data_IF_821648596374
#
_entry.id   IF_821648596374
#
_cell.length_a   1.000
_cell.length_b   1.000
_cell.length_c   1.000
_cell.angle_alpha   90.00
_cell.angle_beta   90.00
_cell.angle_gamma   90.00
#
_symmetry.space_group_name_H-M   'P 1'
#
loop_
_entity.id
_entity.type
_entity.pdbx_description
1 polymer ?
#
# COMPACT_ATOMS: atom_id res chain seq x y z
N UNK A 1 27.76 16.49 5.70
CA UNK A 1 27.58 16.97 4.00
C UNK A 1 25.62 16.96 4.04
N UNK A 2 25.11 18.11 4.86
CA UNK A 2 23.82 18.02 4.84
C UNK A 2 23.73 19.42 4.60
N UNK A 3 24.88 20.28 3.91
CA UNK A 3 24.31 22.15 3.75
C UNK A 3 24.63 22.35 2.23
N UNK A 4 23.50 21.78 1.39
CA UNK A 4 23.83 22.37 0.20
C UNK A 4 21.95 22.13 -0.99
N UNK A 5 21.43 22.03 0.07
CA UNK A 5 20.17 22.06 -1.03
C UNK A 5 19.55 23.57 -0.54
N UNK A 6 19.98 24.10 -1.58
CA UNK A 6 19.60 25.75 -1.62
C UNK A 6 18.94 25.50 -3.12
N UNK A 7 18.17 24.41 -3.25
CA UNK A 7 16.78 24.63 -3.77
C UNK A 7 15.63 24.93 -3.25
N UNK A 8 15.05 26.37 -3.13
CA UNK A 8 13.98 26.30 -2.96
C UNK A 8 13.01 25.69 -3.97
N UNK A 9 12.37 24.64 -3.36
CA UNK A 9 11.56 24.51 -3.50
C UNK A 9 9.77 24.90 -3.75
N UNK A 10 9.78 25.91 -3.92
CA UNK A 10 8.76 27.23 -4.49
C UNK A 10 7.47 26.54 -5.15
N UNK A 11 6.96 25.49 -3.99
CA UNK A 11 6.00 24.87 -4.36
C UNK A 11 5.09 25.60 -4.27
N UNK A 12 3.93 26.25 -4.77
CA UNK A 12 2.92 26.79 -5.54
C UNK A 12 2.53 27.95 -4.19
N UNK A 13 3.62 28.98 -4.00
CA UNK A 13 3.04 29.89 -2.54
C UNK A 13 1.90 30.51 -3.00
N UNK A 14 0.77 30.73 -3.81
CA UNK A 14 -0.45 30.92 -3.81
C UNK A 14 -1.41 30.00 -4.37
N UNK A 15 -1.28 28.86 -3.85
CA UNK A 15 -2.08 27.40 -3.98
C UNK A 15 -2.71 27.73 -2.76
N UNK A 16 -4.61 27.55 -2.76
CA UNK A 16 -5.55 27.63 -1.35
C UNK A 16 -5.36 26.19 -1.07
N UNK A 17 -5.04 25.95 0.18
CA UNK A 17 -5.26 24.35 0.76
C UNK A 17 -7.06 24.43 0.10
N UNK A 18 -7.26 22.82 -0.27
CA UNK A 18 -8.32 22.45 -0.47
C UNK A 18 -9.04 21.53 1.09
N UNK A 19 -9.87 22.41 1.68
CA UNK A 19 -9.94 22.31 3.26
C UNK A 19 -11.60 21.25 3.10
N UNK A 20 -12.45 21.79 1.80
CA UNK A 20 -13.80 20.65 1.25
C UNK A 20 -12.93 19.19 1.09
N UNK A 21 -12.32 19.25 -0.06
CA UNK A 21 -11.60 18.11 -0.52
C UNK A 21 -10.88 16.87 0.79
N UNK A 22 -10.17 17.55 1.35
CA UNK A 22 -9.72 16.99 2.64
C UNK A 22 -10.50 16.35 3.80
N UNK A 23 -11.67 17.21 4.26
CA UNK A 23 -12.71 16.43 4.79
C UNK A 23 -13.39 15.52 4.12
N UNK A 24 -14.01 16.21 2.91
CA UNK A 24 -14.55 14.41 2.44
C UNK A 24 -14.00 13.34 1.84
N UNK A 25 -12.49 13.74 1.65
CA UNK A 25 -11.62 12.14 1.51
C UNK A 25 -11.24 11.51 2.90
N UNK A 26 -11.20 12.48 4.23
CA UNK A 26 -11.00 11.70 5.54
C UNK A 26 -12.33 11.20 5.68
N UNK A 27 -13.44 11.41 5.71
CA UNK A 27 -14.63 10.70 5.90
C UNK A 27 -14.97 9.83 5.34
N UNK A 28 -14.53 9.89 3.93
CA UNK A 28 -14.90 8.89 3.17
C UNK A 28 -14.06 7.66 3.74
N UNK A 29 -12.53 7.82 3.74
CA UNK A 29 -11.93 6.85 4.00
C UNK A 29 -12.49 6.17 5.46
N UNK A 30 -12.79 7.16 6.88
CA UNK A 30 -13.36 6.36 7.72
C UNK A 30 -14.45 5.70 7.58
N UNK A 31 -15.59 6.19 6.80
CA UNK A 31 -16.77 5.14 6.44
C UNK A 31 -16.42 4.10 5.91
N UNK A 32 -15.52 3.74 4.47
CA UNK A 32 -15.28 3.06 4.26
C UNK A 32 -14.40 1.74 4.99
N UNK A 33 -13.19 1.90 5.94
CA UNK A 33 -12.41 1.28 6.57
C UNK A 33 -12.98 0.35 7.72
N UNK A 34 -14.15 1.52 8.65
CA UNK A 34 -14.70 1.10 9.60
C UNK A 34 -16.23 0.33 9.07
N UNK A 35 -16.64 0.58 7.66
CA UNK A 35 -17.89 -0.27 7.46
C UNK A 35 -17.33 -1.80 7.02
N UNK A 36 -16.00 -1.46 6.62
CA UNK A 36 -15.43 -3.37 6.17
C UNK A 36 -14.77 -3.76 7.54
N UNK A 37 -14.41 -3.12 8.69
CA UNK A 37 -13.44 -3.94 9.59
C UNK A 37 -15.17 -4.53 11.04
N UNK A 38 -16.04 -3.62 10.50
CA UNK A 38 -16.84 -3.54 11.76
C UNK A 38 -18.44 -4.48 10.94
N UNK A 39 -17.83 -5.16 9.90
CA UNK A 39 -19.32 -5.50 8.86
C UNK A 39 -20.08 -6.66 9.48
N UNK A 40 -19.67 -7.59 10.64
CA UNK A 40 -20.63 -8.35 11.28
C UNK A 40 -21.54 -7.96 12.36
N UNK A 41 -21.30 -6.71 13.14
CA UNK A 41 -22.03 -6.01 14.28
C UNK A 41 -23.07 -5.38 14.71
N UNK A 42 -23.19 -4.64 13.84
CA UNK A 42 -24.67 -3.65 13.13
C UNK A 42 -25.01 -3.50 12.14
N UNK A 43 -26.05 -3.62 11.72
CA UNK A 43 -26.93 -3.39 10.44
C UNK A 43 -26.62 -2.20 9.77
N UNK A 44 -26.81 -1.34 10.50
CA UNK A 44 -26.49 0.02 9.89
C UNK A 44 -24.79 0.11 9.68
N UNK A 45 -24.27 -1.06 9.72
CA UNK A 45 -22.88 -0.31 9.34
C UNK A 45 -22.33 -0.97 7.78
N UNK A 46 -23.26 -1.83 7.44
CA UNK A 46 -23.31 -2.33 5.77
C UNK A 46 -23.65 -1.30 4.90
N UNK A 47 -23.98 -0.22 5.14
CA UNK A 47 -24.55 1.07 4.77
C UNK A 47 -23.07 1.97 4.44
N UNK A 48 -22.32 1.68 5.15
CA UNK A 48 -21.57 2.82 4.86
C UNK A 48 -20.14 2.52 4.06
N UNK A 49 -20.18 1.74 3.39
CA UNK A 49 -19.07 1.64 2.08
C UNK A 49 -19.79 1.76 1.03
N UNK A 50 -21.67 1.81 0.75
CA UNK A 50 -21.92 2.43 0.20
C UNK A 50 -22.13 4.19 0.24
N UNK A 51 -21.89 4.73 1.27
CA UNK A 51 -21.98 6.06 1.96
C UNK A 51 -20.42 6.67 1.56
N UNK A 52 -19.35 5.90 1.62
CA UNK A 52 -17.81 5.92 1.44
C UNK A 52 -18.07 5.76 -0.42
N UNK A 53 -18.30 5.28 -1.03
CA UNK A 53 -18.54 5.16 -2.48
C UNK A 53 -18.82 6.78 -2.94
N UNK A 54 -20.29 6.99 -2.35
CA UNK A 54 -20.90 8.37 -2.96
C UNK A 54 -19.76 9.32 -2.50
N UNK A 55 -19.32 9.39 -1.77
CA UNK A 55 -18.44 10.31 -1.27
C UNK A 55 -17.17 10.16 -2.22
N UNK A 56 -16.80 9.10 -2.30
CA UNK A 56 -15.71 8.86 -3.38
C UNK A 56 -15.96 9.82 -5.01
N UNK A 57 -17.32 9.76 -5.31
CA UNK A 57 -17.96 10.06 -6.67
C UNK A 57 -17.83 11.37 -6.18
N UNK A 58 -18.39 12.16 -5.08
CA UNK A 58 -18.76 13.27 -4.73
C UNK A 58 -16.88 14.32 -4.93
N UNK A 59 -15.75 13.50 -4.36
CA UNK A 59 -14.97 13.87 -4.00
C UNK A 59 -13.85 13.98 -5.49
N UNK A 60 -14.19 12.72 -6.16
CA UNK A 60 -13.70 13.41 -7.81
C UNK A 60 -13.89 14.29 -8.66
N UNK A 61 -15.22 14.27 -8.25
CA UNK A 61 -16.38 15.96 -9.08
C UNK A 61 -15.69 17.28 -8.29
N UNK A 62 -15.78 17.04 -7.19
CA UNK A 62 -14.74 18.20 -6.16
C UNK A 62 -13.65 18.30 -7.22
N UNK A 63 -12.78 17.55 -7.06
CA UNK A 63 -11.40 17.63 -7.57
C UNK A 63 -11.12 18.18 -9.10
N UNK A 64 -12.02 18.10 -9.78
CA UNK A 64 -12.21 18.45 -11.10
C UNK A 64 -12.57 19.92 -11.10
N UNK A 65 -13.15 20.70 -10.46
CA UNK A 65 -13.38 21.55 -10.41
C UNK A 65 -12.95 22.60 -9.64
N UNK A 66 -11.89 22.30 -8.30
CA UNK A 66 -11.48 23.07 -7.63
C UNK A 66 -9.81 23.57 -8.36
N UNK A 67 -9.71 24.66 -8.50
CA UNK A 67 -8.16 25.49 -9.44
C UNK A 67 -7.07 24.63 -8.11
N UNK A 68 -6.98 24.39 -6.97
CA UNK A 68 -5.93 23.91 -6.21
C UNK A 68 -6.41 22.63 -5.24
N UNK A 69 -6.71 21.14 -6.58
CA UNK A 69 -7.22 20.05 -5.96
C UNK A 69 -5.65 19.72 -4.94
N UNK A 70 -6.52 18.55 -4.36
CA UNK A 70 -5.33 17.67 -3.08
C UNK A 70 -4.69 17.09 -3.94
N UNK A 71 -5.89 16.08 -5.20
CA UNK A 71 -5.14 15.69 -6.05
C UNK A 71 -5.45 15.87 -7.43
N UNK A 72 -4.06 15.94 -8.01
CA UNK A 72 -4.74 16.21 -9.63
C UNK A 72 -4.92 15.11 -10.14
N UNK A 73 -5.90 14.53 -11.06
CA UNK A 73 -6.85 14.01 -11.59
C UNK A 73 -5.97 13.76 -12.79
N UNK A 74 -5.32 14.61 -13.16
CA UNK A 74 -4.71 14.54 -14.57
C UNK A 74 -3.95 13.40 -14.80
N UNK A 75 -2.67 13.33 -13.75
CA UNK A 75 -1.43 12.95 -13.83
C UNK A 75 -1.96 10.86 -14.02
N UNK A 76 -3.15 11.01 -14.01
CA UNK A 76 -4.15 9.44 -14.15
C UNK A 76 -4.14 9.17 -15.60
N UNK A 77 -4.06 10.38 -16.56
CA UNK A 77 -3.78 10.12 -17.68
C UNK A 77 -2.52 9.51 -18.04
N UNK A 78 -1.28 9.68 -17.72
CA UNK A 78 -0.17 9.27 -18.11
C UNK A 78 0.13 7.78 -17.50
N UNK A 79 -0.05 6.97 -18.58
CA UNK A 79 -0.28 5.16 -19.03
C UNK A 79 1.04 4.97 -17.74
N UNK A 80 2.25 5.38 -18.01
CA UNK A 80 3.17 4.53 -16.69
C UNK A 80 2.65 4.65 -15.56
N UNK A 81 2.20 6.04 -15.10
CA UNK A 81 1.99 6.18 -13.81
C UNK A 81 0.95 5.43 -13.28
N UNK A 82 -0.17 5.25 -14.34
CA UNK A 82 -1.15 4.51 -13.74
C UNK A 82 -1.72 3.14 -13.88
N UNK A 83 -0.50 2.66 -14.34
CA UNK A 83 0.09 1.22 -14.38
C UNK A 83 0.80 0.60 -13.68
N UNK A 84 1.67 1.71 -12.95
CA UNK A 84 2.78 1.67 -11.90
C UNK A 84 2.01 1.41 -10.40
N UNK A 85 1.12 2.31 -10.57
CA UNK A 85 0.15 2.22 -9.21
C UNK A 85 -0.77 1.14 -9.36
N UNK A 86 -1.82 1.03 -10.53
CA UNK A 86 -1.97 -0.58 -10.34
C UNK A 86 -0.91 -1.89 -9.92
N UNK A 87 0.03 -1.90 -10.85
CA UNK A 87 0.98 -3.12 -10.18
C UNK A 87 1.30 -2.69 -8.76
N UNK A 88 1.78 -1.80 -8.23
CA UNK A 88 1.65 -1.07 -6.90
C UNK A 88 0.83 -1.83 -5.45
N UNK A 89 -0.51 -1.49 -6.07
CA UNK A 89 -1.87 -2.19 -5.46
C UNK A 89 -1.74 -3.61 -5.35
N UNK A 90 -1.17 -4.25 -6.85
CA UNK A 90 -1.47 -5.96 -6.82
C UNK A 90 -0.64 -6.51 -5.68
N UNK A 91 0.38 -6.11 -6.11
CA UNK A 91 1.92 -6.12 -4.92
C UNK A 91 1.46 -6.19 -3.75
N UNK A 92 1.20 -5.14 -3.12
CA UNK A 92 1.06 -4.70 -1.78
C UNK A 92 -0.33 -5.48 -1.61
N UNK A 93 -1.09 -5.73 -2.09
CA UNK A 93 -2.46 -6.41 -1.57
C UNK A 93 -1.91 -7.64 -1.54
N UNK A 94 -0.60 -8.41 -2.42
CA UNK A 94 -0.54 -10.45 -2.50
C UNK A 94 0.51 -10.04 -0.99
N UNK A 95 1.02 -9.18 -1.10
CA UNK A 95 2.50 -9.10 -0.02
C UNK A 95 1.47 -9.10 1.55
N UNK A 96 0.56 -8.02 1.70
CA UNK A 96 -0.30 -8.47 2.40
C UNK A 96 -0.96 -9.73 2.84
N UNK A 97 -2.16 -10.22 1.92
CA UNK A 97 -2.75 -11.28 2.01
C UNK A 97 -1.65 -12.98 2.71
N UNK A 98 -0.45 -13.03 1.84
CA UNK A 98 0.21 -13.33 2.06
C UNK A 98 1.15 -13.51 3.90
N UNK A 99 1.20 -12.24 4.20
CA UNK A 99 1.58 -11.90 5.71
C UNK A 99 0.25 -12.54 7.02
N UNK A 100 -1.24 -12.39 6.10
CA UNK A 100 -1.86 -12.72 6.87
C UNK A 100 -2.46 -14.09 7.06
N UNK A 101 -2.09 -14.95 5.66
CA UNK A 101 -2.05 -16.53 5.95
C UNK A 101 -1.19 -17.20 6.20
N UNK A 102 0.04 -16.68 6.22
CA UNK A 102 1.77 -16.92 7.11
C UNK A 102 1.01 -17.00 8.86
N UNK A 103 0.79 -15.92 9.16
CA UNK A 103 0.12 -15.74 11.03
C UNK A 103 -0.56 -16.47 10.82
N UNK A 104 -1.82 -16.77 10.09
CA UNK A 104 -2.71 -18.26 10.75
C UNK A 104 -2.15 -19.60 10.33
N UNK A 105 -1.08 -19.70 9.10
CA UNK A 105 -0.15 -20.92 9.44
C UNK A 105 0.51 -21.01 10.65
N UNK A 106 0.87 -20.02 11.04
CA UNK A 106 2.17 -20.42 12.36
C UNK A 106 1.36 -20.49 13.48
N UNK A 107 0.07 -19.86 13.52
CA UNK A 107 -0.20 -20.30 14.66
C UNK A 107 -1.54 -21.00 15.02
N UNK A 108 -2.08 -21.43 13.94
CA UNK A 108 -3.08 -22.78 13.82
C UNK A 108 -2.46 -23.69 13.37
N UNK A 109 -1.87 -24.11 12.59
CA UNK A 109 -1.10 -24.94 12.22
C UNK A 109 0.27 -25.47 12.89
N UNK A 110 1.12 -24.73 13.31
CA UNK A 110 1.70 -24.92 13.66
C UNK A 110 1.68 -24.69 15.21
N UNK A 111 0.90 -24.16 15.63
CA UNK A 111 0.58 -24.31 17.49
C UNK A 111 1.48 -23.21 17.69
N UNK A 112 1.91 -22.27 17.50
CA UNK A 112 2.86 -21.29 17.92
C UNK A 112 2.05 -19.78 18.55
N UNK A 113 2.59 -19.26 19.54
CA UNK A 113 2.22 -18.30 20.39
C UNK A 113 2.46 -17.23 19.19
N UNK A 114 1.16 -15.99 19.50
CA UNK A 114 1.08 -15.15 18.70
C UNK A 114 2.40 -13.97 18.41
N UNK A 115 3.11 -14.11 19.69
CA UNK A 115 4.08 -13.46 19.94
C UNK A 115 5.51 -14.11 19.04
N UNK A 116 6.15 -15.36 19.45
CA UNK A 116 6.60 -16.10 18.27
C UNK A 116 6.82 -15.83 16.86
N UNK A 117 4.82 -15.86 16.36
CA UNK A 117 4.41 -15.92 15.01
C UNK A 117 5.18 -14.52 14.80
N UNK A 118 4.50 -13.29 15.30
CA UNK A 118 4.94 -12.05 14.96
C UNK A 118 6.26 -12.19 15.14
N UNK A 119 7.46 -12.86 15.60
CA UNK A 119 9.07 -12.31 15.41
C UNK A 119 9.17 -13.04 13.87
N UNK A 120 8.49 -14.15 13.64
CA UNK A 120 8.93 -14.30 12.43
C UNK A 120 8.22 -13.62 11.33
N UNK A 121 7.12 -12.77 11.51
CA UNK A 121 6.80 -11.97 10.76
C UNK A 121 7.84 -10.25 10.38
N UNK A 122 8.28 -10.45 11.30
CA UNK A 122 9.70 -8.97 11.02
C UNK A 122 10.08 -9.08 10.41
N UNK A 123 10.79 -10.42 9.92
CA UNK A 123 12.01 -10.53 8.95
C UNK A 123 11.84 -10.52 7.85
N UNK A 124 10.48 -9.71 7.15
CA UNK A 124 10.20 -9.36 6.40
C UNK A 124 10.59 -7.50 5.76
N UNK A 125 10.26 -7.02 7.52
CA UNK A 125 10.46 -5.47 7.24
C UNK A 125 11.85 -5.18 7.87
N UNK A 126 12.30 -6.36 7.93
CA UNK A 126 13.85 -6.28 8.54
C UNK A 126 14.40 -6.30 7.42
N UNK A 127 14.51 -7.38 6.51
CA UNK A 127 15.36 -7.69 5.43
C UNK A 127 15.12 -6.24 4.19
N UNK A 128 13.33 -5.86 4.33
CA UNK A 128 12.87 -4.57 3.53
C UNK A 128 14.03 -3.72 3.78
N UNK A 129 13.79 -3.21 5.17
CA UNK A 129 14.93 -2.08 5.45
C UNK A 129 16.28 -2.28 5.55
N UNK A 130 16.93 -3.00 5.14
CA UNK A 130 18.41 -3.58 4.50
C UNK A 130 18.38 -3.25 3.01
N UNK A 131 17.88 -3.80 2.31
CA UNK A 131 17.54 -3.67 0.94
C UNK A 131 17.03 -2.36 0.27
N UNK A 132 16.27 -1.64 0.32
CA UNK A 132 15.24 -0.91 0.22
C UNK A 132 16.34 0.40 -0.04
N UNK A 133 17.14 0.74 0.72
CA UNK A 133 18.00 2.04 0.44
C UNK A 133 19.35 0.99 -1.32
N UNK A 134 19.56 0.08 -1.30
CA UNK A 134 20.19 -0.59 -2.22
C UNK A 134 19.99 -0.84 -3.01
N UNK A 135 18.68 -1.21 -3.61
CA UNK A 135 17.46 -1.25 -4.47
C UNK A 135 17.32 0.72 -5.22
N UNK A 136 16.94 1.22 -4.30
CA UNK A 136 17.06 3.06 -4.85
C UNK A 136 18.48 2.96 -5.72
N UNK A 137 19.33 3.20 -4.87
CA UNK A 137 20.72 3.60 -4.96
C UNK A 137 20.69 2.81 -6.63
N UNK A 138 21.04 1.73 -7.08
CA UNK A 138 20.89 0.33 -7.90
C UNK A 138 19.68 1.14 -8.75
N UNK A 139 18.51 1.58 -9.17
CA UNK A 139 17.82 2.13 -9.88
C UNK A 139 18.12 3.18 -10.04
N UNK A 140 19.11 4.24 -9.40
CA UNK A 140 19.38 5.58 -10.00
C UNK A 140 20.62 5.08 -10.82
N UNK A 141 20.99 4.65 -10.85
CA UNK A 141 22.24 3.40 -11.67
C UNK A 141 21.53 2.60 -13.15
N UNK A 142 20.37 1.52 -13.01
CA UNK A 142 20.26 0.63 -14.01
C UNK A 142 18.23 1.97 -14.34
N UNK A 143 18.18 1.09 -15.29
CA UNK A 143 16.37 1.28 -16.07
C UNK A 143 15.37 0.88 -14.34
N UNK A 144 14.88 1.82 -14.15
CA UNK A 144 13.80 1.64 -12.53
C UNK A 144 12.99 0.12 -13.23
N UNK A 145 12.46 0.06 -14.47
CA UNK A 145 11.57 -1.08 -14.65
C UNK A 145 12.63 -2.79 -14.63
N UNK A 146 13.78 -2.55 -15.00
CA UNK A 146 14.38 -3.89 -14.63
C UNK A 146 14.85 -4.07 -13.35
N UNK A 147 14.91 -3.32 -12.38
CA UNK A 147 15.21 -3.18 -10.76
C UNK A 147 13.22 -4.21 -10.33
N UNK A 148 12.44 -3.25 -10.43
CA UNK A 148 10.97 -3.16 -10.30
C UNK A 148 10.60 -4.82 -11.30
N UNK A 149 11.47 -5.22 -11.97
CA UNK A 149 11.41 -6.38 -12.92
C UNK A 149 11.69 -7.91 -11.87
N UNK A 150 12.73 -7.85 -11.57
CA UNK A 150 13.66 -8.76 -10.74
C UNK A 150 13.44 -8.56 -9.44
N UNK A 151 12.92 -7.53 -8.69
CA UNK A 151 11.81 -7.51 -7.48
C UNK A 151 10.51 -8.37 -8.08
N UNK A 152 10.33 -8.23 -8.95
CA UNK A 152 8.53 -9.05 -8.99
C UNK A 152 9.47 -10.51 -9.36
N UNK A 153 10.12 -10.86 -9.91
CA UNK A 153 10.33 -12.51 -10.53
C UNK A 153 10.89 -12.94 -8.97
N UNK A 154 11.66 -12.31 -7.95
CA UNK A 154 12.27 -13.13 -6.78
C UNK A 154 10.99 -13.31 -6.15
N UNK A 155 9.94 -11.91 -5.82
CA UNK A 155 8.61 -12.15 -5.29
C UNK A 155 7.83 -13.69 -5.57
N UNK A 156 7.66 -13.50 -7.26
CA UNK A 156 7.02 -14.70 -7.70
C UNK A 156 7.73 -16.56 -7.23
N UNK A 157 9.13 -16.49 -7.25
CA UNK A 157 9.81 -17.70 -7.12
C UNK A 157 9.43 -18.11 -5.52
N UNK A 158 9.57 -16.54 -4.59
CA UNK A 158 9.55 -16.58 -3.44
C UNK A 158 7.59 -17.22 -2.94
N UNK A 159 6.91 -16.83 -3.68
CA UNK A 159 5.33 -17.52 -3.41
C UNK A 159 5.66 -18.76 -4.46
N UNK A 160 5.83 -19.22 -4.79
CA UNK A 160 6.38 -20.59 -5.99
C UNK A 160 6.67 -21.62 -4.76
N UNK A 161 8.00 -20.87 -3.93
CA UNK A 161 8.16 -21.87 -2.69
C UNK A 161 7.22 -22.06 -1.69
N UNK A 162 6.45 -21.00 -1.41
CA UNK A 162 5.59 -21.17 -0.22
C UNK A 162 4.42 -22.12 -0.49
N UNK A 163 4.26 -22.65 -1.93
CA UNK A 163 3.41 -24.01 -2.27
C UNK A 163 3.97 -25.12 -1.91
N UNK A 164 5.21 -25.37 -1.81
CA UNK A 164 5.91 -26.43 -1.14
C UNK A 164 5.80 -26.60 0.41
N UNK A 165 5.37 -25.58 1.29
CA UNK A 165 4.73 -25.82 2.62
C UNK A 165 3.99 -26.70 3.10
N UNK A 166 4.56 -27.97 3.90
CA UNK A 166 3.31 -29.01 4.39
C UNK A 166 3.86 -28.65 5.97
N UNK A 167 2.75 -29.66 6.49
CA UNK A 167 2.77 -29.84 7.97
C UNK A 167 4.00 -30.10 8.57
N UNK A 168 5.04 -31.18 7.72
CA UNK A 168 6.17 -31.64 8.02
C UNK A 168 6.98 -30.95 7.72
N UNK A 169 7.16 -29.78 7.23
CA UNK A 169 8.39 -28.83 7.10
C UNK A 169 9.22 -28.07 8.20
N UNK A 170 10.00 -29.34 8.35
CA UNK A 170 11.27 -28.01 9.29
C UNK A 170 11.90 -27.28 9.42
N UNK A 171 11.81 -26.03 10.14
CA UNK A 171 12.17 -24.65 9.93
C UNK A 171 13.67 -24.86 10.66
N UNK A 172 14.24 -25.43 10.75
CA UNK A 172 15.62 -26.23 10.89
C UNK A 172 17.04 -25.42 9.63
#
# INVERSE_FOLDING_TARGET
MIFKVKIDWYGAKDKKFDYIGSIIYLVMIVLFLYGLSDWTRHEFVHYMPFIAFILFLLFIYEQKKVASPLVDLSIFRNTVFTMSNIAALIHYSATFALGFVLSLYLQLVRGMDAFTAGGFLLIQPFIMTIVSPKAGALSDKFSSRLIASLGMGMMMIGLSAFSFLDKDTSFY
#
